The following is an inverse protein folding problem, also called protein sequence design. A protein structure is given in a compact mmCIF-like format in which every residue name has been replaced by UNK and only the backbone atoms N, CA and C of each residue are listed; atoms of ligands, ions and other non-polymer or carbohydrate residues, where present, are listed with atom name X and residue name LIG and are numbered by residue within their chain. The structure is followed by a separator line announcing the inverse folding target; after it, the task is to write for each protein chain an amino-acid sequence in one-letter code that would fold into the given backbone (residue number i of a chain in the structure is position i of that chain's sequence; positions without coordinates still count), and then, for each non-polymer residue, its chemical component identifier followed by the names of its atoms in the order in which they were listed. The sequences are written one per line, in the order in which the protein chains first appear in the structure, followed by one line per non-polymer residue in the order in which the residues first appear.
data_IF_292497741684
#
_entry.id   IF_292497741684
#
_cell.length_a   1.000
_cell.length_b   1.000
_cell.length_c   1.000
_cell.angle_alpha   90.00
_cell.angle_beta   90.00
_cell.angle_gamma   90.00
#
_symmetry.space_group_name_H-M   'P 1'
#
loop_
_entity.id
_entity.type
_entity.pdbx_description
1 polymer ?
#
# COMPACT_ATOMS: atom_id res chain seq x y z
N UNK A 1 -23.45 -38.18 -59.99
CA UNK A 1 -22.70 -37.54 -59.37
C UNK A 1 -22.56 -36.36 -59.22
N UNK A 2 -23.50 -36.34 -57.82
CA UNK A 2 -23.82 -35.47 -57.07
C UNK A 2 -23.11 -35.00 -55.86
N UNK A 3 -21.84 -33.94 -55.86
CA UNK A 3 -20.82 -33.35 -54.95
C UNK A 3 -21.80 -33.14 -53.47
N UNK A 4 -22.00 -34.11 -52.43
CA UNK A 4 -22.58 -32.64 -50.57
C UNK A 4 -21.34 -32.06 -50.41
N UNK A 5 -21.31 -30.75 -50.43
CA UNK A 5 -20.30 -29.68 -50.01
C UNK A 5 -20.86 -29.81 -48.37
N UNK A 6 -19.67 -30.13 -47.25
CA UNK A 6 -19.97 -30.22 -45.79
C UNK A 6 -19.34 -28.94 -45.27
N UNK A 7 -19.97 -27.71 -44.82
CA UNK A 7 -19.93 -26.45 -44.78
C UNK A 7 -18.92 -26.70 -43.16
N UNK A 8 -17.99 -26.80 -42.94
CA UNK A 8 -17.68 -26.50 -41.72
C UNK A 8 -17.64 -25.74 -41.20
N UNK A 9 -18.26 -25.20 -39.64
CA UNK A 9 -18.53 -24.25 -38.84
C UNK A 9 -17.51 -24.65 -38.13
N UNK A 10 -16.44 -23.52 -38.25
CA UNK A 10 -15.30 -23.03 -37.35
C UNK A 10 -15.84 -22.07 -36.34
N UNK A 11 -16.63 -22.24 -34.72
CA UNK A 11 -16.24 -21.76 -33.81
C UNK A 11 -15.14 -21.35 -33.26
N UNK A 12 -14.74 -20.22 -33.48
CA UNK A 12 -13.41 -19.97 -33.17
C UNK A 12 -13.92 -19.61 -31.40
N UNK A 13 -13.00 -20.02 -30.38
CA UNK A 13 -13.62 -20.13 -29.06
C UNK A 13 -13.06 -18.44 -28.63
N UNK A 14 -13.49 -17.24 -28.43
CA UNK A 14 -13.08 -15.87 -27.39
C UNK A 14 -13.55 -16.15 -26.51
N UNK A 15 -12.75 -16.64 -25.62
CA UNK A 15 -12.93 -16.70 -23.94
C UNK A 15 -11.75 -16.75 -22.94
N UNK A 16 -10.48 -16.98 -23.81
CA UNK A 16 -9.45 -16.67 -22.99
C UNK A 16 -8.75 -15.04 -23.12
N UNK A 17 -9.36 -14.25 -23.75
CA UNK A 17 -8.68 -12.80 -23.88
C UNK A 17 -9.72 -12.09 -23.21
N UNK A 18 -10.65 -11.96 -22.10
CA UNK A 18 -11.23 -11.17 -21.37
C UNK A 18 -10.67 -10.97 -19.68
N UNK A 19 -10.68 -12.31 -18.91
CA UNK A 19 -10.25 -11.76 -17.80
C UNK A 19 -9.01 -11.13 -17.69
N UNK A 20 -7.88 -11.69 -18.27
CA UNK A 20 -6.71 -10.72 -18.30
C UNK A 20 -6.40 -9.04 -18.46
N UNK A 21 -7.64 -8.91 -18.96
CA UNK A 21 -7.07 -7.31 -19.61
C UNK A 21 -8.01 -6.80 -18.25
N UNK A 22 -9.45 -7.16 -17.89
CA UNK A 22 -10.12 -7.06 -16.29
C UNK A 22 -8.90 -7.21 -15.62
N UNK A 23 -7.82 -7.99 -15.17
CA UNK A 23 -7.16 -7.84 -14.06
C UNK A 23 -5.93 -6.55 -14.32
N UNK A 24 -5.45 -6.18 -15.79
CA UNK A 24 -4.80 -5.60 -15.92
C UNK A 24 -5.36 -3.66 -16.01
N UNK A 25 -6.55 -4.06 -16.26
CA UNK A 25 -7.12 -2.95 -15.93
C UNK A 25 -7.81 -2.44 -14.30
N UNK A 26 -8.04 -3.43 -13.38
CA UNK A 26 -7.71 -3.39 -11.92
C UNK A 26 -6.70 -3.02 -11.56
N UNK A 27 -5.47 -3.66 -11.91
CA UNK A 27 -4.10 -2.86 -11.39
C UNK A 27 -3.90 -1.65 -11.88
N UNK A 28 -4.55 -1.31 -12.91
CA UNK A 28 -4.10 0.28 -13.08
C UNK A 28 -5.11 1.21 -12.40
N UNK A 29 -5.90 0.56 -12.36
CA UNK A 29 -7.04 1.67 -11.60
C UNK A 29 -6.23 1.67 -9.90
N UNK A 30 -5.90 0.64 -9.42
CA UNK A 30 -5.41 0.50 -8.34
C UNK A 30 -4.22 1.21 -8.19
N UNK A 31 -3.10 1.38 -8.84
CA UNK A 31 -1.97 2.66 -8.85
C UNK A 31 -2.27 4.16 -9.44
N UNK A 32 -3.66 3.99 -9.89
CA UNK A 32 -4.21 5.47 -9.79
C UNK A 32 -4.63 5.81 -8.67
N UNK A 33 -5.31 5.08 -7.65
CA UNK A 33 -6.25 5.06 -6.33
C UNK A 33 -4.70 5.39 -5.28
N UNK A 34 -3.85 4.56 -5.43
CA UNK A 34 -2.48 4.88 -4.55
C UNK A 34 -1.51 5.54 -4.64
N UNK A 35 -1.77 6.05 -5.87
CA UNK A 35 -1.16 7.49 -6.05
C UNK A 35 -2.10 8.49 -6.10
N UNK A 36 -3.11 8.77 -6.05
CA UNK A 36 -4.21 9.58 -5.18
C UNK A 36 -4.35 9.82 -4.06
N UNK A 37 -4.78 8.58 -3.32
CA UNK A 37 -4.60 8.70 -1.75
C UNK A 37 -3.01 9.25 -1.32
N UNK A 38 -2.08 9.24 -1.77
CA UNK A 38 -1.01 9.57 -1.60
C UNK A 38 -0.28 8.53 -0.58
N UNK A 39 -0.11 7.29 -0.71
CA UNK A 39 0.60 6.30 0.15
C UNK A 39 1.96 6.25 0.38
N UNK A 40 2.51 6.63 -0.88
CA UNK A 40 3.73 6.46 -1.00
C UNK A 40 4.11 7.17 -0.30
N UNK A 41 3.71 8.72 0.25
CA UNK A 41 4.26 9.93 0.73
C UNK A 41 4.60 9.62 2.36
N UNK A 42 3.85 8.56 2.70
CA UNK A 42 4.62 8.14 4.27
C UNK A 42 5.36 6.35 3.63
N UNK A 43 4.70 5.53 2.80
CA UNK A 43 5.10 4.18 2.77
C UNK A 43 6.37 4.05 1.91
N UNK A 44 6.68 5.53 1.22
CA UNK A 44 7.66 5.00 0.43
C UNK A 44 8.92 5.93 1.27
N UNK A 45 10.20 5.68 0.91
CA UNK A 45 11.92 5.66 1.46
C UNK A 45 12.18 6.67 0.51
N UNK A 46 12.88 8.30 1.21
CA UNK A 46 12.79 9.11 0.42
C UNK A 46 14.83 9.43 -0.05
N UNK A 47 15.11 9.55 -0.98
CA UNK A 47 16.52 10.17 -0.93
C UNK A 47 16.45 11.65 -1.06
N UNK A 48 17.12 12.23 0.19
CA UNK A 48 17.43 13.49 -0.11
C UNK A 48 18.51 14.14 -1.04
N UNK A 49 17.77 15.30 -2.15
CA UNK A 49 18.55 15.57 -3.14
C UNK A 49 18.46 17.36 -3.07
N UNK A 50 18.68 18.21 -4.28
CA UNK A 50 19.41 19.71 -3.65
C UNK A 50 18.06 19.74 -4.34
N UNK A 51 16.67 19.07 -4.77
CA UNK A 51 15.53 19.44 -5.12
C UNK A 51 14.53 19.12 -4.09
N UNK A 52 15.45 18.72 -2.89
CA UNK A 52 14.36 18.09 -1.25
C UNK A 52 14.25 16.21 -1.99
N UNK A 53 13.24 15.93 -0.96
CA UNK A 53 13.29 14.21 -0.99
C UNK A 53 12.81 14.14 -2.20
N UNK A 54 13.02 12.82 -2.56
CA UNK A 54 12.61 12.35 -3.96
C UNK A 54 12.33 10.60 -3.65
N UNK A 55 11.39 10.23 -3.62
CA UNK A 55 10.86 8.65 -3.55
C UNK A 55 12.36 7.65 -3.96
N UNK A 56 12.58 6.82 -3.46
CA UNK A 56 13.53 5.21 -4.05
C UNK A 56 12.05 4.30 -4.65
N UNK A 57 12.73 4.70 -5.53
CA UNK A 57 11.38 3.55 -6.53
C UNK A 57 12.23 1.94 -6.25
N UNK A 58 13.65 1.86 -5.53
CA UNK A 58 14.02 0.15 -5.09
C UNK A 58 12.92 0.03 -4.33
N UNK A 59 12.49 1.07 -3.58
CA UNK A 59 11.77 0.56 -1.94
C UNK A 59 9.99 1.24 -2.26
N UNK A 60 9.83 1.17 -3.28
CA UNK A 60 8.45 1.73 -3.41
C UNK A 60 7.74 0.88 -2.78
N UNK A 61 6.79 1.99 -1.58
CA UNK A 61 5.81 1.18 -0.62
C UNK A 61 6.77 0.38 0.31
N UNK A 62 7.45 0.32 0.37
CA UNK A 62 8.07 -0.45 1.46
C UNK A 62 8.21 -0.07 3.12
N UNK A 63 7.65 1.11 3.53
CA UNK A 63 7.64 1.69 4.59
C UNK A 63 8.57 2.21 4.83
N UNK A 64 9.06 2.50 6.18
CA UNK A 64 10.18 3.47 6.94
C UNK A 64 11.80 2.56 6.99
N UNK A 65 12.89 2.17 6.33
CA UNK A 65 13.57 1.72 5.94
C UNK A 65 14.36 0.99 7.15
N UNK A 66 14.51 0.06 7.46
CA UNK A 66 15.18 -0.62 8.69
C UNK A 66 16.43 -0.35 9.03
N UNK A 67 17.11 0.17 7.74
CA UNK A 67 18.57 0.68 7.81
C UNK A 67 18.38 2.31 8.57
N UNK A 68 17.31 2.91 8.42
CA UNK A 68 17.67 4.17 9.06
C UNK A 68 17.66 4.15 10.61
N UNK A 69 18.27 5.58 10.98
CA UNK A 69 18.53 5.64 12.51
C UNK A 69 17.62 6.84 12.97
N UNK A 70 17.01 6.37 13.63
CA UNK A 70 16.01 7.68 14.32
C UNK A 70 16.73 8.88 14.81
N UNK A 71 16.86 10.20 14.71
CA UNK A 71 17.60 11.41 15.02
C UNK A 71 17.06 11.55 16.59
N UNK A 72 18.18 12.19 17.47
CA UNK A 72 17.72 12.28 18.58
C UNK A 72 15.96 13.49 18.75
N UNK A 73 15.16 12.56 18.75
CA UNK A 73 13.93 13.07 19.41
C UNK A 73 13.20 13.37 20.82
N UNK A 74 14.84 13.22 21.47
CA UNK A 74 13.93 13.45 23.02
C UNK A 74 13.14 14.86 23.31
N UNK A 75 14.16 15.79 23.05
CA UNK A 75 13.85 17.33 23.21
C UNK A 75 12.56 17.43 22.56
N UNK A 76 11.92 16.95 22.02
CA UNK A 76 10.66 17.07 20.88
C UNK A 76 9.11 16.50 22.11
N UNK A 77 9.35 15.52 22.76
CA UNK A 77 9.06 14.77 24.33
C UNK A 77 7.67 16.27 24.42
N UNK A 78 6.24 15.45 23.90
CA UNK A 78 5.50 16.68 24.68
C UNK A 78 5.56 17.87 24.21
N UNK A 79 6.24 17.99 23.25
CA UNK A 79 5.87 19.28 22.42
C UNK A 79 4.26 19.42 21.71
N UNK A 80 3.73 20.46 21.46
CA UNK A 80 2.14 20.30 20.51
C UNK A 80 2.26 20.11 19.06
N UNK A 81 3.92 19.79 18.54
CA UNK A 81 4.21 19.51 17.39
C UNK A 81 4.12 18.23 16.60
N UNK A 82 3.81 17.90 15.16
CA UNK A 82 4.19 16.25 15.00
C UNK A 82 5.55 16.56 14.10
N UNK A 83 6.93 16.00 14.80
CA UNK A 83 8.01 15.78 14.01
C UNK A 83 7.77 14.60 13.45
N UNK A 84 8.21 14.74 11.74
CA UNK A 84 8.18 13.90 11.14
C UNK A 84 9.72 13.41 10.39
N UNK A 85 9.98 12.40 10.42
CA UNK A 85 11.75 12.04 9.53
C UNK A 85 11.64 12.85 8.00
N UNK A 86 12.75 13.27 7.64
CA UNK A 86 12.99 14.10 6.80
C UNK A 86 12.04 13.76 5.53
N UNK A 87 12.54 11.89 5.02
CA UNK A 87 11.73 11.23 4.11
C UNK A 87 10.05 10.96 3.90
N UNK A 88 9.51 11.28 5.50
CA UNK A 88 8.07 10.90 5.94
C UNK A 88 7.74 10.13 6.64
N UNK A 89 8.67 8.91 6.75
CA UNK A 89 8.37 7.67 6.70
C UNK A 89 7.86 7.38 8.40
N UNK A 90 8.68 8.35 9.45
CA UNK A 90 8.47 8.45 10.72
C UNK A 90 7.84 9.31 11.24
N UNK A 91 6.61 9.28 12.06
CA UNK A 91 7.01 10.11 13.34
C UNK A 91 6.86 10.64 14.72
N UNK A 92 7.03 11.15 15.57
CA UNK A 92 7.54 11.57 16.27
C UNK A 92 6.43 12.44 17.27
N UNK A 93 5.12 11.94 18.46
CA UNK A 93 3.72 12.50 19.04
C UNK A 93 4.18 13.04 20.22
N UNK A 94 2.90 12.87 20.59
CA UNK A 94 2.01 12.85 21.96
C UNK A 94 2.45 11.06 22.45
N UNK A 95 1.98 10.30 21.30
CA UNK A 95 1.81 9.00 21.17
C UNK A 95 3.23 8.19 21.56
N UNK A 96 4.82 8.94 20.94
CA UNK A 96 5.59 8.30 21.11
C UNK A 96 6.01 8.30 19.43
N UNK A 97 6.46 7.14 18.63
CA UNK A 97 6.87 7.39 17.53
C UNK A 97 6.51 5.85 17.05
N UNK A 98 6.00 6.21 15.46
CA UNK A 98 5.17 5.33 15.09
C UNK A 98 6.07 5.30 13.69
N UNK A 99 5.86 4.04 12.85
CA UNK A 99 6.87 4.06 11.45
C UNK A 99 5.91 3.46 10.38
N UNK A 100 5.89 4.16 9.37
CA UNK A 100 4.77 3.54 8.25
C UNK A 100 5.34 2.24 7.90
N UNK A 101 4.32 1.36 7.73
CA UNK A 101 4.54 -0.10 7.66
C UNK A 101 4.84 -0.49 6.07
N UNK A 102 5.39 -1.59 5.67
CA UNK A 102 5.77 -2.29 4.31
C UNK A 102 4.21 -2.80 4.12
N UNK A 103 3.71 -2.32 2.96
CA UNK A 103 2.64 -1.96 1.95
C UNK A 103 2.97 -3.39 0.77
N UNK A 104 3.69 -3.58 0.37
CA UNK A 104 4.46 -4.39 -0.19
C UNK A 104 4.04 -6.10 0.01
N UNK A 105 3.95 -7.06 -1.02
CA UNK A 105 3.38 -8.20 -1.07
C UNK A 105 4.67 -9.76 -0.15
N UNK A 106 5.65 -8.51 0.27
CA UNK A 106 6.59 -9.56 0.84
C UNK A 106 5.70 -10.17 2.18
N UNK A 107 6.38 -11.74 2.39
CA UNK A 107 5.14 -12.48 2.88
C UNK A 107 5.67 -12.78 4.18
N UNK A 108 6.66 -11.74 4.60
CA UNK A 108 7.75 -11.77 6.21
C UNK A 108 7.40 -10.56 6.56
N UNK A 109 7.61 -9.11 5.82
CA UNK A 109 7.50 -8.09 6.65
C UNK A 109 6.80 -7.06 5.94
N UNK A 110 5.98 -7.79 5.19
CA UNK A 110 4.45 -7.11 4.56
C UNK A 110 3.33 -7.51 4.53
N UNK A 111 2.14 -6.67 3.16
CA UNK A 111 1.24 -7.74 3.50
C UNK A 111 1.25 -8.66 3.27
N UNK A 112 1.97 -9.54 1.99
CA UNK A 112 1.96 -10.81 1.91
C UNK A 112 1.17 -12.17 2.21
N UNK A 113 0.91 -12.14 3.91
CA UNK A 113 -0.14 -12.96 4.14
C UNK A 113 -1.42 -12.55 4.52
N UNK A 114 -1.70 -11.33 4.11
CA UNK A 114 -3.40 -10.10 4.36
C UNK A 114 -3.94 -11.23 3.48
N UNK A 115 -5.29 -11.12 3.33
CA UNK A 115 -6.38 -11.15 2.14
C UNK A 115 -7.07 -9.95 2.00
N UNK A 116 -7.05 -10.45 0.50
CA UNK A 116 -8.26 -8.85 0.33
C UNK A 116 -9.15 -8.02 1.53
N UNK A 117 -9.72 -9.34 2.59
CA UNK A 117 -11.34 -9.07 3.21
C UNK A 117 -10.30 -8.37 4.30
N UNK A 118 -9.10 -9.05 4.39
CA UNK A 118 -8.13 -8.37 6.11
C UNK A 118 -8.14 -6.69 5.49
N UNK A 119 -7.88 -6.71 4.22
CA UNK A 119 -7.21 -5.02 3.59
C UNK A 119 -8.54 -4.47 3.83
N UNK A 120 -9.33 -4.80 2.89
CA UNK A 120 -11.03 -3.66 2.96
C UNK A 120 -11.43 -3.61 4.87
N UNK A 121 -11.18 -5.09 5.61
CA UNK A 121 -12.02 -4.82 6.99
C UNK A 121 -10.45 -3.93 7.66
N UNK A 122 -9.99 -3.60 7.11
CA UNK A 122 -7.97 -2.61 7.81
C UNK A 122 -8.79 -0.91 7.95
N UNK A 123 -9.03 -0.86 6.17
CA UNK A 123 -9.88 0.14 5.90
C UNK A 123 -10.80 0.99 6.62
N UNK A 124 -12.10 0.08 6.59
CA UNK A 124 -13.31 0.34 7.42
C UNK A 124 -13.44 0.18 8.37
N UNK A 125 -12.61 -0.86 9.15
CA UNK A 125 -12.63 -0.23 11.13
C UNK A 125 -11.33 0.35 11.45
N UNK A 126 -10.26 0.73 10.74
CA UNK A 126 -9.22 1.33 11.23
C UNK A 126 -8.48 0.56 12.47
N UNK A 127 -8.63 -0.55 12.24
CA UNK A 127 -8.15 -1.91 13.13
C UNK A 127 -7.25 -3.02 12.09
N UNK A 128 -6.09 -3.32 12.78
CA UNK A 128 -5.41 -4.31 12.11
C UNK A 128 -5.38 -5.20 11.42
N UNK A 129 -6.53 -5.60 10.40
CA UNK A 129 -6.58 -7.10 9.65
C UNK A 129 -8.31 -6.99 10.18
N UNK A 130 -8.84 -5.60 10.61
CA UNK A 130 -10.31 -5.88 10.65
C UNK A 130 -10.56 -5.78 12.33
N UNK A 131 -9.61 -6.99 13.22
CA UNK A 131 -9.85 -7.13 14.43
C UNK A 131 -8.53 -6.66 15.24
N UNK A 132 -7.36 -6.40 14.81
CA UNK A 132 -6.41 -6.37 15.46
C UNK A 132 -6.22 -5.07 16.46
N UNK A 133 -4.91 -4.49 16.84
CA UNK A 133 -5.09 -2.99 17.34
C UNK A 133 -5.37 -2.25 16.79
N UNK A 134 -5.95 -0.76 16.73
CA UNK A 134 -6.36 -0.08 16.02
C UNK A 134 -4.73 1.07 15.19
N UNK A 135 -4.63 1.15 13.74
CA UNK A 135 -4.30 1.81 13.32
C UNK A 135 -3.18 2.79 13.90
N UNK A 136 -2.01 2.97 14.46
CA UNK A 136 -1.40 3.54 14.88
C UNK A 136 -1.22 5.47 14.40
N UNK A 137 -1.03 6.30 15.03
CA UNK A 137 -1.22 7.66 14.41
C UNK A 137 0.22 8.05 13.39
N UNK A 138 0.18 8.68 12.20
CA UNK A 138 -1.05 9.62 11.72
C UNK A 138 -1.87 8.61 10.88
N UNK A 139 -1.66 7.24 10.99
CA UNK A 139 -2.21 6.55 9.73
C UNK A 139 -4.01 6.28 9.73
N UNK A 140 -4.22 6.10 11.42
CA UNK A 140 -5.76 6.05 11.01
C UNK A 140 -6.92 7.96 10.62
N UNK A 141 -6.56 8.66 11.32
CA UNK A 141 -6.87 9.81 10.76
C UNK A 141 -6.61 9.74 9.19
N UNK A 142 -5.65 9.84 8.38
CA UNK A 142 -5.16 9.46 6.68
C UNK A 142 -5.47 9.26 6.07
N UNK A 143 -6.64 7.75 6.95
CA UNK A 143 -7.28 6.31 6.17
C UNK A 143 -8.58 6.86 6.22
N UNK A 144 -9.20 7.44 7.04
CA UNK A 144 -10.39 8.02 6.81
C UNK A 144 -10.52 8.89 6.55
N UNK A 145 -9.80 10.02 5.90
CA UNK A 145 -9.82 11.01 4.83
C UNK A 145 -9.84 10.89 3.84
N UNK A 146 -8.55 9.94 3.27
CA UNK A 146 -7.99 9.85 1.78
C UNK A 146 -8.88 8.16 1.17
N UNK A 147 -9.17 7.29 2.18
CA UNK A 147 -9.24 6.16 1.57
C UNK A 147 -10.47 5.78 2.27
N UNK A 148 -11.14 5.50 3.50
CA UNK A 148 -12.51 5.19 4.03
C UNK A 148 -13.56 5.63 3.20
N UNK A 149 -13.93 6.51 2.16
CA UNK A 149 -14.79 7.03 1.56
C UNK A 149 -15.06 6.04 0.38
N UNK A 150 -14.27 5.62 -0.24
CA UNK A 150 -13.60 4.78 -1.68
C UNK A 150 -14.42 4.10 -1.67
N UNK A 151 -15.30 3.14 -2.28
CA UNK A 151 -16.70 2.02 -2.69
C UNK A 151 -15.72 0.75 -2.35
N UNK A 152 -16.11 -0.68 -1.99
CA UNK A 152 -15.36 -1.75 -1.79
C UNK A 152 -14.28 -2.06 -3.32
N UNK A 153 -15.13 -1.65 -4.04
CA UNK A 153 -14.79 -1.95 -5.91
C UNK A 153 -13.14 -1.64 -5.67
N UNK A 154 -13.04 -0.31 -4.97
CA UNK A 154 -11.91 1.18 -5.54
C UNK A 154 -10.96 0.08 -4.76
N UNK A 155 -11.31 -0.28 -2.88
CA UNK A 155 -10.33 -0.97 -2.05
C UNK A 155 -9.86 -2.45 -2.65
N UNK A 156 -10.80 -2.89 -3.43
CA UNK A 156 -10.05 -4.40 -4.45
C UNK A 156 -8.88 -3.89 -5.34
N UNK A 157 -9.22 -2.83 -6.25
CA UNK A 157 -8.31 -2.26 -7.07
C UNK A 157 -7.00 -2.18 -6.34
N UNK A 158 -6.95 -1.05 -5.59
CA UNK A 158 -6.07 -1.09 -4.42
C UNK A 158 -5.16 -2.01 -4.30
N UNK A 159 -5.89 -2.85 -3.49
CA UNK A 159 -5.30 -4.18 -2.76
C UNK A 159 -4.74 -5.12 -3.98
N UNK A 160 -5.14 -5.35 -5.32
CA UNK A 160 -4.94 -5.90 -6.59
C UNK A 160 -3.36 -5.20 -6.76
N UNK A 161 -3.35 -3.96 -7.36
CA UNK A 161 -2.54 -3.17 -7.41
C UNK A 161 -1.10 -3.53 -6.27
N UNK A 162 -1.45 -3.35 -4.92
CA UNK A 162 -0.44 -3.76 -4.31
C UNK A 162 0.23 -5.41 -4.08
N UNK A 163 -0.54 -5.89 -4.96
CA UNK A 163 -0.44 -7.48 -4.75
C UNK A 163 0.08 -7.80 -5.58
N UNK A 164 0.39 -7.12 -6.81
CA UNK A 164 0.86 -6.97 -8.30
C UNK A 164 2.41 -6.31 -8.15
N UNK A 165 2.61 -6.09 -7.05
CA UNK A 165 4.41 -5.35 -6.71
C UNK A 165 4.80 -5.96 -6.80
N UNK A 166 6.45 -5.84 -7.07
CA UNK A 166 7.88 -6.70 -7.04
C UNK A 166 7.79 -6.53 -4.86
N UNK A 167 7.75 -7.77 -4.57
CA UNK A 167 8.12 -8.33 -3.03
C UNK A 167 9.40 -7.19 -2.68
N UNK A 168 9.51 -6.32 -1.50
CA UNK A 168 10.67 -5.76 -0.88
C UNK A 168 10.11 -6.41 0.69
N UNK A 169 11.74 -7.06 0.73
CA UNK A 169 11.54 -7.44 2.09
C UNK A 169 12.06 -6.17 3.34
N UNK A 170 11.57 -5.73 3.77
CA UNK A 170 12.34 -4.59 5.15
C UNK A 170 11.42 -4.59 6.69
N UNK A 171 11.99 -5.05 7.20
CA UNK A 171 11.75 -5.10 8.38
C UNK A 171 11.69 -3.98 9.45
N UNK A 172 10.04 -3.21 9.49
CA UNK A 172 9.91 -2.03 10.04
C UNK A 172 10.00 -1.95 11.14
N UNK A 173 10.75 -1.26 12.23
CA UNK A 173 10.88 -1.82 13.24
C UNK A 173 8.96 -1.51 14.27
N UNK A 174 9.31 -1.85 15.58
CA UNK A 174 8.20 -1.41 16.23
C UNK A 174 7.98 -0.05 16.86
N UNK A 175 6.80 0.21 17.15
CA UNK A 175 6.35 1.49 17.51
C UNK A 175 7.05 1.63 18.69
N UNK A 176 7.78 2.90 19.37
CA UNK A 176 8.30 3.60 20.52
C UNK A 176 6.69 3.85 20.96
N UNK A 177 6.37 3.45 22.15
CA UNK A 177 4.92 4.12 22.42
C UNK A 177 5.23 4.58 23.71
N UNK A 178 4.38 6.06 24.39
CA UNK A 178 4.75 6.26 25.37
C UNK A 178 3.77 5.57 26.55
#
# INVERSE_FOLDING_TARGET
MTKKIYLLLLTFAVVVNCSKNDDASRIKRGEKLVTIGGCADCHTPKNMTAQGPVPDMNKWLAGYSETNKLPDYKSFKGAPWLLFTGDLTAVVGPWGVTFAKNLTPDKETGIGGWTEEHFIQTVRTQKRMGVGRPLLPPMAPIMAANVNSLSDEDLKDIYAYLKSLKPVKNQVPEPILN
#
